data_IF_569706028531
#
_entry.id   IF_569706028531
#
_cell.length_a   1.000
_cell.length_b   1.000
_cell.length_c   1.000
_cell.angle_alpha   90.00
_cell.angle_beta   90.00
_cell.angle_gamma   90.00
#
_symmetry.space_group_name_H-M   'P 1'
#
loop_
_entity.id
_entity.type
_entity.pdbx_description
1 polymer ?
#
# COMPACT_ATOMS: atom_id res chain seq x y z
N UNK A 1 -6.84 -15.28 18.92
CA UNK A 1 -6.33 -13.68 18.66
C UNK A 1 -5.26 -13.85 18.37
N UNK A 2 -5.09 -13.69 17.18
CA UNK A 2 -3.14 -13.63 16.61
C UNK A 2 -2.30 -12.40 16.83
N UNK A 3 -1.52 -12.44 17.89
CA UNK A 3 -0.41 -11.86 17.76
C UNK A 3 -0.52 -10.79 16.60
N UNK A 4 -0.27 -11.49 15.51
CA UNK A 4 0.41 -10.97 14.71
C UNK A 4 -1.13 -9.71 13.99
N UNK A 5 -1.98 -9.80 14.07
CA UNK A 5 -3.16 -9.37 13.32
C UNK A 5 -3.52 -8.22 13.63
N UNK A 6 -3.57 -7.65 15.10
CA UNK A 6 -3.27 -6.40 15.70
C UNK A 6 -2.00 -5.48 15.08
N UNK A 7 -0.67 -6.11 15.20
CA UNK A 7 0.41 -5.48 14.91
C UNK A 7 0.53 -5.58 13.20
N UNK A 8 -0.40 -5.88 12.50
CA UNK A 8 -0.44 -5.94 10.94
C UNK A 8 -1.19 -4.53 10.85
N UNK A 9 -2.22 -4.63 11.43
CA UNK A 9 -3.26 -3.56 11.80
C UNK A 9 -2.91 -1.92 12.30
N UNK A 10 -1.37 -2.25 12.72
CA UNK A 10 -0.89 -1.21 13.45
C UNK A 10 -0.12 -0.63 12.42
N UNK A 11 0.94 -1.39 11.37
CA UNK A 11 1.67 -1.17 10.36
C UNK A 11 0.77 -0.11 9.28
N UNK A 12 -0.68 -1.15 9.22
CA UNK A 12 -0.87 -0.46 7.87
C UNK A 12 -2.00 1.15 8.28
N UNK A 13 -2.02 0.97 9.78
CA UNK A 13 -2.36 2.33 9.76
C UNK A 13 -1.64 3.35 10.17
N UNK A 14 -0.34 3.11 10.29
CA UNK A 14 0.54 4.08 10.45
C UNK A 14 1.39 4.25 9.08
N UNK A 15 1.16 3.59 7.97
CA UNK A 15 1.27 3.87 6.36
C UNK A 15 0.70 4.59 6.09
N UNK A 16 -0.74 4.33 6.42
CA UNK A 16 -1.94 5.53 5.95
C UNK A 16 -1.27 7.07 6.44
N UNK A 17 -1.19 6.93 7.72
CA UNK A 17 -0.81 8.79 8.24
C UNK A 17 0.55 8.66 7.60
N UNK A 18 1.47 8.11 7.02
CA UNK A 18 2.49 8.60 6.03
C UNK A 18 2.48 9.20 5.17
N UNK A 19 1.39 8.31 4.45
CA UNK A 19 1.02 8.76 3.42
C UNK A 19 0.02 10.27 2.94
N UNK A 20 -0.55 10.53 4.06
CA UNK A 20 -1.60 11.81 4.12
C UNK A 20 -0.20 12.82 4.45
N UNK A 21 1.09 12.00 5.80
CA UNK A 21 1.97 13.52 5.81
C UNK A 21 2.70 13.81 4.70
N UNK A 22 2.92 12.66 3.50
CA UNK A 22 3.73 13.36 2.03
C UNK A 22 2.99 14.02 1.37
N UNK A 23 1.47 14.30 1.44
CA UNK A 23 0.90 14.77 0.65
C UNK A 23 0.87 16.17 1.08
N UNK A 24 0.62 16.54 2.70
CA UNK A 24 1.06 17.68 3.29
C UNK A 24 2.21 18.27 2.78
N UNK A 25 3.03 17.33 2.93
CA UNK A 25 4.49 18.13 2.69
C UNK A 25 5.18 18.48 1.02
N UNK A 26 4.26 17.93 0.48
CA UNK A 26 3.90 18.29 -1.37
C UNK A 26 3.42 19.95 -1.46
N UNK A 27 2.20 19.89 -0.72
CA UNK A 27 1.26 20.79 -0.44
C UNK A 27 2.06 22.31 -0.04
N UNK A 28 2.52 21.99 1.42
CA UNK A 28 3.78 22.70 1.86
C UNK A 28 4.77 23.50 0.84
N UNK A 29 5.40 22.59 0.43
CA UNK A 29 6.95 22.89 -0.79
C UNK A 29 5.89 23.50 -2.07
N UNK A 30 4.75 23.01 -2.21
CA UNK A 30 3.89 23.94 -3.42
C UNK A 30 3.98 25.36 -3.02
N UNK A 31 3.08 25.16 -2.31
CA UNK A 31 2.90 26.91 -1.29
C UNK A 31 4.27 27.43 -1.50
N UNK A 32 5.02 27.18 -0.86
CA UNK A 32 6.51 28.00 -0.67
C UNK A 32 6.95 28.18 -2.09
N UNK A 33 6.94 27.32 -2.68
CA UNK A 33 7.52 27.87 -4.62
C UNK A 33 6.69 28.54 -4.82
N UNK A 34 5.47 28.79 -4.56
CA UNK A 34 4.32 30.23 -5.20
C UNK A 34 4.67 30.84 -4.10
N UNK A 35 5.33 31.26 -3.26
CA UNK A 35 5.73 31.97 -1.94
C UNK A 35 4.28 32.61 -1.52
N UNK A 36 3.15 31.91 -1.51
CA UNK A 36 2.47 31.80 -0.29
C UNK A 36 2.75 30.79 1.05
N UNK A 37 3.68 32.41 1.57
CA UNK A 37 4.29 31.80 3.25
C UNK A 37 2.87 31.61 4.33
N UNK A 38 1.84 31.89 4.27
CA UNK A 38 0.57 31.94 5.16
C UNK A 38 -0.07 29.93 4.63
N UNK A 39 0.25 30.02 3.06
CA UNK A 39 -0.31 28.26 3.44
C UNK A 39 0.69 27.62 3.47
N UNK A 40 1.86 27.79 3.18
CA UNK A 40 3.34 27.37 3.61
C UNK A 40 3.41 27.02 5.19
N UNK A 41 2.90 28.17 5.75
CA UNK A 41 3.12 28.08 7.22
C UNK A 41 1.56 26.90 8.21
N UNK A 42 0.79 26.84 7.32
CA UNK A 42 0.05 25.91 7.98
C UNK A 42 -0.07 24.80 7.84
N UNK A 43 0.58 24.30 6.16
CA UNK A 43 1.02 22.93 5.96
C UNK A 43 2.04 22.65 6.97
N UNK A 44 2.85 23.39 7.55
CA UNK A 44 4.33 22.79 8.52
C UNK A 44 3.24 22.54 9.88
N UNK A 45 2.64 23.65 10.25
CA UNK A 45 1.91 23.46 11.55
C UNK A 45 1.19 22.04 11.42
N UNK A 46 -0.04 21.66 10.59
CA UNK A 46 -0.58 20.42 10.49
C UNK A 46 0.15 19.00 10.06
N UNK A 47 1.59 19.40 9.13
CA UNK A 47 2.96 18.03 9.07
C UNK A 47 3.26 17.78 10.20
N UNK A 48 3.64 18.75 11.44
CA UNK A 48 4.10 18.83 13.08
C UNK A 48 2.52 17.84 13.80
N UNK A 49 1.54 18.47 13.45
CA UNK A 49 0.97 18.05 14.43
C UNK A 49 0.55 16.52 13.74
N UNK A 50 0.51 15.75 12.59
CA UNK A 50 0.17 14.37 12.46
C UNK A 50 1.70 13.86 12.42
N UNK A 51 3.22 14.32 12.48
CA UNK A 51 4.00 13.65 12.90
C UNK A 51 4.20 13.43 14.63
N UNK A 52 3.55 14.44 15.20
CA UNK A 52 3.26 13.76 16.98
C UNK A 52 2.00 12.70 17.19
N UNK A 53 0.99 12.80 16.11
CA UNK A 53 0.22 11.75 15.64
C UNK A 53 0.41 10.31 15.82
N UNK A 54 1.42 10.26 14.72
CA UNK A 54 2.34 9.53 14.00
C UNK A 54 2.86 8.69 14.90
N UNK A 55 3.45 9.54 16.33
CA UNK A 55 4.49 8.84 16.96
C UNK A 55 3.81 8.17 18.38
N UNK A 56 2.27 8.92 18.90
CA UNK A 56 2.17 8.35 19.61
C UNK A 56 1.34 6.94 18.87
N UNK A 57 0.34 6.98 17.96
CA UNK A 57 0.26 5.71 17.14
C UNK A 57 1.56 4.48 17.23
N UNK A 58 2.58 4.55 16.94
CA UNK A 58 3.41 3.67 17.29
C UNK A 58 3.89 3.41 18.47
N UNK A 59 4.02 4.91 19.08
CA UNK A 59 3.66 4.38 20.52
C UNK A 59 3.24 3.32 21.49
N UNK A 60 1.85 3.10 20.86
CA UNK A 60 1.05 2.44 21.14
C UNK A 60 1.07 0.71 20.61
N UNK A 61 1.44 0.94 19.38
CA UNK A 61 1.79 -0.14 18.76
C UNK A 61 3.00 -1.16 19.46
N UNK A 62 4.41 -0.02 20.26
CA UNK A 62 5.09 -0.91 20.97
C UNK A 62 4.77 -1.61 22.65
N UNK A 63 3.55 -0.44 23.12
CA UNK A 63 3.08 -0.94 24.06
C UNK A 63 2.01 -2.27 24.09
N UNK A 64 1.44 -2.15 23.08
CA UNK A 64 0.82 -3.42 22.64
C UNK A 64 1.50 -4.80 22.81
N UNK A 65 2.73 -4.51 21.58
CA UNK A 65 3.53 -5.90 21.66
C UNK A 65 4.01 -5.93 22.40
N UNK A 66 4.45 -5.04 23.93
CA UNK A 66 4.89 -5.04 25.29
C UNK A 66 4.03 -6.09 26.33
N UNK A 67 3.22 -5.07 26.12
CA UNK A 67 1.88 -5.93 26.93
C UNK A 67 1.45 -7.56 26.72
N UNK A 68 1.67 -7.97 25.28
CA UNK A 68 1.35 -9.14 25.00
C UNK A 68 2.41 -10.29 25.01
N UNK A 69 3.95 -9.54 25.23
CA UNK A 69 4.99 -10.11 25.51
C UNK A 69 4.41 -10.64 26.99
N UNK A 70 4.32 -9.59 27.87
CA UNK A 70 4.30 -9.46 29.36
C UNK A 70 3.27 -10.51 30.10
N UNK A 71 1.70 -10.70 28.80
CA UNK A 71 1.04 -11.62 29.18
C UNK A 71 1.60 -12.83 29.04
N UNK A 72 2.76 -13.24 27.95
CA UNK A 72 2.97 -14.72 27.82
C UNK A 72 3.74 -15.26 29.23
N UNK A 73 4.36 -13.91 29.81
CA UNK A 73 5.56 -14.35 30.82
C UNK A 73 4.62 -14.56 32.10
N UNK A 74 3.75 -14.37 32.13
CA UNK A 74 2.67 -14.75 33.35
C UNK A 74 1.90 -16.41 33.26
N UNK A 75 1.74 -16.69 32.25
CA UNK A 75 0.84 -17.89 31.66
C UNK A 75 1.98 -19.11 31.98
N UNK A 76 3.54 -19.00 31.94
CA UNK A 76 4.14 -20.07 31.92
C UNK A 76 4.83 -20.88 30.74
N UNK A 77 3.83 -20.50 29.68
CA UNK A 77 4.17 -21.03 28.63
C UNK A 77 5.69 -21.02 28.11
N UNK A 78 6.14 -21.99 28.11
CA UNK A 78 7.34 -21.80 27.27
C UNK A 78 7.03 -21.97 25.87
N UNK A 79 7.48 -21.07 25.01
CA UNK A 79 8.09 -20.75 23.86
C UNK A 79 7.52 -22.04 23.24
N UNK A 80 6.53 -22.59 22.23
CA UNK A 80 7.09 -23.48 21.10
C UNK A 80 7.28 -22.55 19.63
N UNK A 81 8.67 -22.39 19.96
CA UNK A 81 9.35 -22.20 18.63
C UNK A 81 8.27 -22.64 17.17
N UNK A 82 7.36 -21.94 16.83
CA UNK A 82 7.03 -22.09 15.09
C UNK A 82 6.77 -20.44 15.10
N UNK A 83 7.47 -20.13 15.91
CA UNK A 83 7.57 -18.58 14.45
C UNK A 83 8.14 -18.84 13.49
N UNK A 84 7.18 -19.32 12.09
CA UNK A 84 7.15 -19.46 10.92
C UNK A 84 7.87 -17.99 10.69
N UNK A 85 9.26 -18.04 10.69
CA UNK A 85 9.90 -16.70 10.53
C UNK A 85 9.12 -15.69 9.16
N UNK A 86 9.13 -14.42 9.80
CA UNK A 86 9.35 -13.51 8.75
C UNK A 86 9.82 -14.09 7.58
N UNK A 87 9.12 -13.62 6.33
CA UNK A 87 9.42 -14.25 5.03
C UNK A 87 11.01 -13.25 4.74
N UNK A 88 11.79 -13.28 4.46
CA UNK A 88 13.13 -12.32 4.56
C UNK A 88 12.49 -10.97 3.12
N UNK A 89 12.91 -10.14 3.09
CA UNK A 89 12.82 -9.00 1.94
C UNK A 89 13.06 -10.30 0.59
N UNK A 90 12.06 -9.39 -0.17
CA UNK A 90 12.42 -10.01 -1.67
C UNK A 90 11.77 -11.22 -1.97
N UNK A 91 11.02 -12.29 -1.27
CA UNK A 91 10.25 -13.05 -1.32
C UNK A 91 8.87 -12.96 -1.93
N UNK A 92 8.30 -12.03 -2.02
CA UNK A 92 7.53 -11.38 -2.75
C UNK A 92 7.47 -11.00 -3.98
N UNK A 93 6.43 -10.97 -4.78
CA UNK A 93 6.42 -10.50 -5.97
C UNK A 93 6.69 -8.89 -5.73
N UNK A 94 7.91 -8.39 -6.43
CA UNK A 94 7.86 -6.49 -6.16
C UNK A 94 6.41 -5.78 -6.36
N UNK A 95 6.13 -5.17 -6.13
CA UNK A 95 4.87 -4.23 -6.52
C UNK A 95 4.88 -3.58 -8.27
N UNK A 96 6.67 -3.49 -8.33
CA UNK A 96 7.12 -3.27 -9.72
C UNK A 96 6.60 -3.67 -11.05
N UNK A 97 6.82 -5.27 -10.41
CA UNK A 97 6.21 -6.46 -11.36
C UNK A 97 5.09 -6.21 -11.98
N UNK A 98 3.70 -5.47 -11.09
CA UNK A 98 2.37 -5.08 -11.12
C UNK A 98 1.91 -4.31 -12.11
N UNK A 99 2.69 -2.97 -12.40
CA UNK A 99 2.73 -2.27 -13.06
C UNK A 99 2.03 -2.30 -14.72
N UNK A 100 2.85 -3.34 -15.17
CA UNK A 100 2.71 -3.26 -16.95
C UNK A 100 1.33 -4.37 -16.60
N UNK A 101 0.76 -5.59 -15.61
CA UNK A 101 0.14 -6.06 -16.01
C UNK A 101 -1.32 -5.22 -15.51
N UNK A 102 -1.32 -4.06 -14.38
CA UNK A 102 -2.31 -3.08 -14.05
C UNK A 102 -2.78 -2.61 -15.53
N UNK A 103 -1.49 -1.34 -16.00
CA UNK A 103 -1.72 -0.69 -17.10
C UNK A 103 -2.32 -1.69 -18.83
N UNK A 104 -2.17 -2.79 -18.96
CA UNK A 104 -2.30 -3.43 -19.95
C UNK A 104 -4.14 -3.90 -19.99
N UNK A 105 -4.23 -4.68 -18.64
CA UNK A 105 -6.17 -5.05 -17.90
C UNK A 105 -6.53 -3.64 -18.66
N UNK A 106 -6.52 -2.27 -17.80
CA UNK A 106 -7.53 -1.61 -18.09
C UNK A 106 -7.38 -1.15 -19.89
N UNK A 107 -6.11 -0.77 -20.73
CA UNK A 107 -6.09 -0.71 -21.92
C UNK A 107 -6.91 -1.62 -22.29
N UNK A 108 -6.96 -2.73 -22.23
CA UNK A 108 -7.80 -3.98 -22.75
C UNK A 108 -9.34 -3.49 -22.28
N UNK A 109 -9.58 -3.70 -21.08
CA UNK A 109 -11.14 -3.38 -20.54
C UNK A 109 -11.56 -2.02 -21.11
N UNK A 110 -10.71 -1.06 -22.38
CA UNK A 110 -11.64 0.28 -22.61
C UNK A 110 -10.72 1.10 -22.12
N UNK A 111 -10.09 1.23 -21.02
CA UNK A 111 -9.41 2.18 -20.43
C UNK A 111 -9.99 2.75 -19.14
N UNK A 112 -10.96 2.53 -18.79
CA UNK A 112 -11.99 2.24 -17.66
C UNK A 112 -12.59 0.98 -17.03
N UNK A 113 -12.45 0.94 -16.05
CA UNK A 113 -13.06 -0.51 -15.24
C UNK A 113 -13.34 -0.86 -14.09
N UNK A 114 -14.68 -1.67 -13.65
CA UNK A 114 -14.19 -1.52 -11.83
C UNK A 114 -12.97 -2.64 -11.81
N UNK A 115 -12.76 -2.38 -10.29
CA UNK A 115 -11.38 -3.05 -9.69
C UNK A 115 -11.33 -4.21 -9.57
N UNK A 116 -12.56 -4.91 -9.69
CA UNK A 116 -12.63 -6.58 -9.24
C UNK A 116 -12.03 -7.02 -10.76
N UNK A 117 -12.77 -6.54 -11.82
CA UNK A 117 -12.44 -7.40 -13.54
C UNK A 117 -11.09 -6.86 -13.24
N UNK A 118 -10.81 -5.37 -12.89
CA UNK A 118 -9.05 -5.45 -13.47
C UNK A 118 -7.92 -6.24 -12.59
N UNK A 119 -8.80 -6.28 -11.58
CA UNK A 119 -7.65 -7.46 -10.35
C UNK A 119 -7.65 -8.69 -11.34
N UNK A 120 -8.81 -9.36 -11.67
CA UNK A 120 -9.24 -10.56 -12.13
C UNK A 120 -8.05 -11.22 -13.27
N UNK A 121 -8.29 -9.35 -14.15
CA UNK A 121 -7.28 -9.81 -15.46
C UNK A 121 -5.26 -9.67 -14.79
N UNK A 122 -5.21 -9.08 -14.26
CA UNK A 122 -3.82 -8.88 -13.75
C UNK A 122 -3.68 -10.03 -13.08
N UNK A 123 -4.50 -10.97 -12.17
CA UNK A 123 -4.30 -12.13 -11.83
C UNK A 123 -4.39 -13.27 -12.79
N UNK A 124 -4.86 -13.22 -14.29
CA UNK A 124 -5.14 -14.19 -14.79
C UNK A 124 -3.49 -13.86 -15.56
N UNK A 125 -3.21 -13.04 -15.72
CA UNK A 125 -1.75 -12.60 -16.62
C UNK A 125 -0.44 -12.82 -15.79
N UNK A 126 -0.09 -12.50 -14.19
CA UNK A 126 0.59 -13.29 -13.57
C UNK A 126 0.64 -14.27 -12.81
N UNK A 127 -0.48 -15.23 -13.30
CA UNK A 127 -1.06 -16.60 -12.71
C UNK A 127 0.92 -17.05 -12.45
N UNK A 128 1.87 -16.72 -14.06
CA UNK A 128 3.17 -17.79 -13.81
C UNK A 128 3.96 -16.93 -12.98
N UNK A 129 3.67 -16.21 -12.76
CA UNK A 129 5.17 -14.88 -12.28
C UNK A 129 4.71 -14.81 -10.75
N UNK A 130 3.56 -14.76 -9.98
CA UNK A 130 2.91 -14.89 -8.58
C UNK A 130 3.48 -16.26 -8.03
N UNK A 131 4.17 -15.76 -6.84
CA UNK A 131 4.58 -17.32 -6.03
C UNK A 131 3.81 -17.52 -5.04
N UNK A 132 4.22 -18.47 -4.05
CA UNK A 132 3.17 -18.77 -3.26
C UNK A 132 2.94 -18.20 -2.32
N UNK A 133 3.65 -17.21 -1.65
CA UNK A 133 3.40 -16.04 -0.42
C UNK A 133 2.23 -15.51 -1.42
N UNK A 134 2.67 -14.87 -2.15
CA UNK A 134 1.52 -13.67 -2.89
C UNK A 134 -0.19 -14.62 -3.31
N UNK A 135 -0.14 -15.59 -3.58
CA UNK A 135 -1.10 -16.32 -3.64
C UNK A 135 -2.24 -17.04 -2.08
N UNK A 136 -0.83 -16.57 -1.42
CA UNK A 136 -1.77 -17.08 -0.04
C UNK A 136 -2.82 -16.15 0.36
N UNK A 137 -3.76 -16.75 1.06
CA UNK A 137 -5.04 -15.79 1.25
C UNK A 137 -4.37 -14.96 2.33
N UNK A 138 -4.99 -13.55 2.50
CA UNK A 138 -4.93 -12.75 3.98
C UNK A 138 -5.44 -13.26 5.32
N UNK A 139 -4.64 -13.56 5.96
CA UNK A 139 -5.47 -13.88 7.36
C UNK A 139 -6.68 -12.78 7.81
N UNK A 140 -6.52 -11.95 7.31
CA UNK A 140 -8.08 -11.02 7.98
C UNK A 140 -9.18 -10.99 7.14
N UNK A 141 -9.18 -11.24 5.71
CA UNK A 141 -9.87 -12.26 5.00
C UNK A 141 -9.70 -13.23 4.20
N UNK A 142 -10.04 -14.63 4.16
CA UNK A 142 -9.62 -15.72 3.89
C UNK A 142 -10.27 -15.91 2.15
N UNK A 143 -11.01 -14.70 1.59
CA UNK A 143 -11.38 -14.71 0.60
C UNK A 143 -10.45 -13.86 -0.72
N UNK A 144 -9.81 -13.20 0.08
CA UNK A 144 -9.17 -12.33 -0.55
C UNK A 144 -7.33 -12.36 -0.53
N UNK A 145 -6.56 -12.17 -1.32
CA UNK A 145 -5.48 -13.16 -1.74
C UNK A 145 -3.93 -11.65 -1.48
N UNK A 146 -3.01 -12.29 -1.20
CA UNK A 146 -2.14 -10.85 -1.06
C UNK A 146 -1.89 -10.30 -2.14
N UNK A 147 -1.65 -10.77 -3.36
CA UNK A 147 -1.04 -10.00 -4.01
C UNK A 147 -2.31 -8.99 -4.98
N UNK A 148 -3.48 -9.64 -4.34
CA UNK A 148 -4.11 -8.33 -5.02
C UNK A 148 -4.16 -6.94 -4.03
N UNK A 149 -3.41 -6.98 -2.96
CA UNK A 149 -3.43 -5.81 -2.17
C UNK A 149 -2.33 -5.09 -2.50
N UNK A 150 -1.22 -5.64 -3.02
CA UNK A 150 -0.29 -5.49 -3.45
C UNK A 150 0.22 -4.65 -5.07
N UNK A 151 -0.94 -5.19 -6.16
CA UNK A 151 -1.62 -4.59 -7.06
C UNK A 151 -1.99 -3.28 -6.70
N UNK A 152 -3.25 -3.16 -5.82
CA UNK A 152 -3.67 -1.84 -5.27
C UNK A 152 -2.80 -0.52 -4.79
N UNK A 153 -1.65 -1.46 -4.11
CA UNK A 153 -0.42 -0.51 -4.02
C UNK A 153 -0.27 -0.16 -5.17
N UNK A 154 0.31 -0.94 -5.71
CA UNK A 154 0.79 -0.38 -7.35
C UNK A 154 -0.28 0.24 -7.98
N UNK A 155 -1.27 0.24 -7.67
CA UNK A 155 -2.32 1.62 -8.64
C UNK A 155 -1.90 2.57 -7.68
N UNK A 156 -1.70 2.98 -6.66
CA UNK A 156 -1.57 4.24 -5.71
C UNK A 156 -0.06 5.17 -6.33
N UNK A 157 0.74 3.96 -6.43
CA UNK A 157 2.20 4.68 -7.25
C UNK A 157 1.57 4.61 -8.80
N UNK A 158 1.27 4.35 -9.51
CA UNK A 158 1.04 4.72 -10.51
C UNK A 158 -0.04 5.91 -10.90
N UNK A 159 -1.06 6.46 -10.01
CA UNK A 159 -1.63 7.34 -9.80
C UNK A 159 -0.23 8.75 -9.64
N UNK A 160 0.26 8.54 -8.48
CA UNK A 160 1.17 9.54 -8.12
C UNK A 160 1.96 10.00 -9.36
N UNK A 161 2.33 8.43 -10.25
CA UNK A 161 3.25 9.22 -11.04
C UNK A 161 2.21 9.48 -12.60
N UNK A 162 0.80 9.75 -12.55
CA UNK A 162 0.10 10.17 -13.49
C UNK A 162 0.05 9.34 -14.58
N UNK A 163 0.22 7.74 -14.10
CA UNK A 163 0.15 6.82 -15.39
C UNK A 163 -1.41 6.60 -15.11
N UNK A 164 -2.09 6.74 -14.10
CA UNK A 164 -3.55 6.21 -13.55
C UNK A 164 -4.06 7.48 -13.18
N UNK A 165 -5.38 7.64 -13.16
CA UNK A 165 -5.98 8.74 -12.65
C UNK A 165 -6.38 8.93 -11.30
N UNK A 166 -6.53 9.83 -10.72
CA UNK A 166 -6.62 10.40 -9.40
C UNK A 166 -8.00 10.76 -8.92
N UNK A 167 -8.61 10.90 -9.88
CA UNK A 167 -9.89 11.25 -9.83
C UNK A 167 -11.49 10.73 -10.37
N UNK A 168 -11.43 9.50 -10.42
CA UNK A 168 -12.12 8.36 -10.66
C UNK A 168 -12.88 7.96 -10.18
N UNK A 169 -14.28 7.90 -10.07
CA UNK A 169 -15.12 7.14 -9.76
C UNK A 169 -14.82 6.17 -8.32
N UNK A 170 -15.40 5.92 -7.26
CA UNK A 170 -14.99 4.94 -6.14
C UNK A 170 -15.38 3.61 -7.07
N UNK A 171 -14.43 2.80 -6.53
CA UNK A 171 -14.46 1.41 -7.14
C UNK A 171 -14.35 1.34 -8.15
N UNK A 172 -13.78 2.14 -9.24
CA UNK A 172 -13.13 2.18 -10.90
C UNK A 172 -11.90 2.75 -10.85
N UNK A 173 -11.40 1.69 -11.95
CA UNK A 173 -9.90 2.33 -12.33
C UNK A 173 -9.94 3.10 -13.33
N UNK A 174 -9.08 3.79 -13.60
CA UNK A 174 -8.46 4.42 -15.10
C UNK A 174 -7.14 4.56 -15.55
N UNK A 175 -6.74 4.39 -16.66
CA UNK A 175 -5.46 4.67 -16.91
C UNK A 175 -5.59 6.20 -17.89
N UNK A 176 -4.56 6.89 -17.65
CA UNK A 176 -3.98 8.48 -18.32
C UNK A 176 -3.72 7.77 -19.63
N UNK A 177 -3.37 8.88 -20.54
CA UNK A 177 -2.70 8.59 -21.66
C UNK A 177 -1.25 8.72 -21.77
N UNK A 178 -0.48 9.57 -20.04
CA UNK A 178 0.61 9.25 -20.01
C UNK A 178 0.69 8.07 -19.72
N UNK A 179 -0.40 6.77 -18.85
CA UNK A 179 -0.16 5.28 -18.66
C UNK A 179 -0.24 4.94 -20.21
N UNK A 180 -0.79 4.86 -21.01
CA UNK A 180 -1.08 4.62 -22.39
C UNK A 180 0.06 4.99 -23.24
N UNK A 181 1.10 5.83 -23.04
CA UNK A 181 2.26 5.96 -23.86
C UNK A 181 3.63 5.00 -22.99
N UNK A 182 3.32 5.24 -22.00
CA UNK A 182 4.57 4.30 -21.17
C UNK A 182 4.59 2.94 -21.36
N UNK A 183 3.43 2.79 -21.45
CA UNK A 183 2.94 1.20 -22.42
C UNK A 183 3.52 0.90 -23.46
N UNK A 184 3.47 1.84 -24.19
CA UNK A 184 4.16 1.39 -25.90
C UNK A 184 5.34 1.69 -26.21
N UNK A 185 5.90 2.51 -25.18
CA UNK A 185 7.52 2.73 -24.66
C UNK A 185 8.52 1.62 -23.97
N UNK A 186 7.66 1.59 -23.27
CA UNK A 186 8.51 -0.03 -22.59
C UNK A 186 8.11 -1.14 -23.20
N UNK A 187 7.49 -1.30 -24.52
CA UNK A 187 7.02 -2.91 -25.22
C UNK A 187 8.27 -2.53 -27.03
N UNK A 188 8.83 -1.23 -27.18
CA UNK A 188 9.70 -1.52 -27.78
C UNK A 188 11.31 -1.56 -27.35
N UNK A 189 11.57 -1.83 -26.07
CA UNK A 189 12.86 -2.31 -25.39
C UNK A 189 12.95 -3.54 -25.35
#
# INVERSE_FOLDING_TARGET
MNRNEVNIAFEILLEEIEFVANQLHESGAAALRAGDYEKARQAIEEAIRLAEFRAKVRALQNEWAGLVSRGLKALGAKPRRTARERLQRGLRTPEDAFRRPILESLVELGGSAPIGEVLERVGARMKGGLNQYDCQPLPSDPRSVRWKNTAQWCRNTLVREGLMKSDSPHGIWEITEAGRKWLLHESGQ
#
